data_IF_900371904509
#
_entry.id   IF_900371904509
#
_cell.length_a   1.000
_cell.length_b   1.000
_cell.length_c   1.000
_cell.angle_alpha   90.00
_cell.angle_beta   90.00
_cell.angle_gamma   90.00
#
_symmetry.space_group_name_H-M   'P 1'
#
loop_
_entity.id
_entity.type
_entity.pdbx_description
1 polymer ?
#
# COMPACT_ATOMS: atom_id res chain seq x y z
N UNK A 1 -58.47 2.97 -16.40
CA UNK A 1 -57.46 2.05 -16.39
C UNK A 1 -56.18 2.05 -17.24
N UNK A 2 -56.03 3.35 -18.07
CA UNK A 2 -54.80 3.43 -19.04
C UNK A 2 -53.51 4.03 -18.11
N UNK A 3 -54.20 5.13 -16.88
CA UNK A 3 -52.65 5.90 -16.30
C UNK A 3 -52.69 5.28 -15.15
N UNK A 4 -53.02 3.90 -14.66
CA UNK A 4 -52.52 3.39 -13.48
C UNK A 4 -50.88 2.16 -13.97
N UNK A 5 -50.62 2.16 -15.23
CA UNK A 5 -49.70 1.26 -15.47
C UNK A 5 -48.56 2.65 -16.24
N UNK A 6 -48.77 4.00 -16.30
CA UNK A 6 -47.74 4.69 -16.59
C UNK A 6 -47.30 5.24 -15.00
N UNK A 7 -47.69 5.09 -13.92
CA UNK A 7 -47.60 5.52 -12.45
C UNK A 7 -46.42 4.65 -12.20
N UNK A 8 -46.89 3.00 -12.63
CA UNK A 8 -46.13 2.07 -12.24
C UNK A 8 -44.01 1.91 -12.78
N UNK A 9 -44.14 2.43 -14.24
CA UNK A 9 -43.31 2.58 -15.12
C UNK A 9 -42.15 3.69 -14.54
N UNK A 10 -42.65 4.68 -13.91
CA UNK A 10 -42.11 5.95 -13.22
C UNK A 10 -41.53 5.63 -12.21
N UNK A 11 -42.45 4.73 -11.28
CA UNK A 11 -41.59 4.92 -9.83
C UNK A 11 -40.12 3.56 -10.26
N UNK A 12 -40.47 2.40 -10.94
CA UNK A 12 -39.31 1.41 -11.25
C UNK A 12 -38.29 2.46 -11.89
N UNK A 13 -38.47 3.09 -12.40
CA UNK A 13 -36.95 4.28 -13.14
C UNK A 13 -36.17 4.67 -11.82
N UNK A 14 -37.33 5.44 -10.80
CA UNK A 14 -36.86 6.41 -9.73
C UNK A 14 -35.94 5.36 -8.83
N UNK A 15 -36.11 4.10 -8.60
CA UNK A 15 -35.37 3.11 -7.87
C UNK A 15 -34.42 2.95 -9.05
N UNK A 16 -34.10 2.59 -10.20
CA UNK A 16 -32.89 2.41 -10.66
C UNK A 16 -31.84 3.34 -10.77
N UNK A 17 -32.00 4.86 -11.11
CA UNK A 17 -31.07 5.86 -10.64
C UNK A 17 -30.34 6.31 -9.06
N UNK A 18 -31.10 5.37 -8.06
CA UNK A 18 -29.94 5.33 -6.74
C UNK A 18 -29.68 4.69 -6.55
N UNK A 19 -28.70 4.01 -7.87
CA UNK A 19 -27.75 3.28 -7.65
C UNK A 19 -26.89 4.35 -7.48
N UNK A 20 -26.82 3.80 -5.74
CA UNK A 20 -25.56 4.25 -5.00
C UNK A 20 -23.79 4.41 -5.29
N UNK A 21 -23.67 5.41 -6.39
CA UNK A 21 -21.74 5.06 -6.01
C UNK A 21 -21.85 5.77 -4.64
N UNK A 22 -21.14 4.41 -3.88
CA UNK A 22 -20.76 4.22 -2.64
C UNK A 22 -19.29 4.98 -2.84
N UNK A 23 -19.01 6.34 -2.28
CA UNK A 23 -18.20 6.72 -2.51
C UNK A 23 -16.99 5.67 -2.00
N UNK A 24 -16.32 5.35 -2.66
CA UNK A 24 -14.65 4.48 -2.64
C UNK A 24 -13.92 5.16 -1.51
N UNK A 25 -13.82 4.26 -0.31
CA UNK A 25 -13.14 4.63 1.08
C UNK A 25 -12.03 4.45 0.41
N UNK A 26 -10.81 5.69 0.62
CA UNK A 26 -9.70 6.04 0.35
C UNK A 26 -8.83 5.21 1.58
N UNK A 27 -7.91 4.68 1.85
CA UNK A 27 -7.07 4.34 2.19
C UNK A 27 -5.54 5.03 2.61
N UNK A 28 -5.00 5.75 3.99
CA UNK A 28 -3.89 6.61 3.96
C UNK A 28 -2.72 5.55 3.54
N UNK A 29 -1.98 5.26 3.14
CA UNK A 29 -0.57 4.62 2.36
C UNK A 29 0.78 5.52 2.44
N UNK A 30 2.06 4.67 2.06
CA UNK A 30 3.11 5.09 1.64
C UNK A 30 3.48 4.74 0.32
N UNK A 31 3.31 5.03 -0.72
CA UNK A 31 3.61 4.41 -2.28
C UNK A 31 4.87 3.95 -1.93
N UNK A 32 5.28 3.01 -2.37
CA UNK A 32 6.95 3.12 -2.57
C UNK A 32 7.22 2.32 -3.88
N UNK A 33 7.93 3.57 -4.97
CA UNK A 33 8.20 2.59 -6.19
C UNK A 33 9.76 2.22 -6.03
N UNK A 34 10.46 1.14 -6.49
CA UNK A 34 11.46 0.59 -6.46
C UNK A 34 12.23 -0.48 -7.33
N UNK A 35 13.38 -0.15 -7.39
CA UNK A 35 14.33 -1.32 -8.26
C UNK A 35 14.57 -2.14 -7.23
N UNK A 36 14.29 -3.51 -7.92
CA UNK A 36 15.21 -4.43 -7.59
C UNK A 36 15.69 -5.45 -8.69
N UNK A 37 16.94 -6.03 -8.74
CA UNK A 37 17.86 -6.97 -9.48
C UNK A 37 18.67 -8.01 -9.06
N UNK A 38 18.37 -9.15 -9.05
CA UNK A 38 19.60 -10.42 -8.65
C UNK A 38 20.57 -10.72 -10.16
N UNK A 39 22.12 -10.04 -9.39
CA UNK A 39 22.87 -9.75 -10.42
C UNK A 39 23.78 -11.42 -9.45
N UNK A 40 23.63 -12.42 -10.38
CA UNK A 40 24.65 -13.42 -9.74
C UNK A 40 24.65 -13.76 -8.28
N UNK A 41 23.61 -13.83 -7.65
CA UNK A 41 23.57 -13.90 -6.61
C UNK A 41 23.79 -12.62 -5.60
N UNK A 42 23.77 -11.51 -6.22
CA UNK A 42 23.61 -10.41 -5.70
C UNK A 42 22.54 -9.46 -5.40
N UNK A 43 21.90 -9.10 -4.75
CA UNK A 43 20.93 -8.62 -4.78
C UNK A 43 20.83 -7.03 -4.99
N UNK A 44 20.57 -6.13 -5.83
CA UNK A 44 20.70 -4.79 -5.89
C UNK A 44 19.33 -3.92 -5.26
N UNK A 45 19.04 -2.86 -4.45
CA UNK A 45 17.62 -2.39 -4.38
C UNK A 45 18.31 -0.78 -4.74
N UNK A 46 16.88 -0.19 -5.34
CA UNK A 46 17.09 1.20 -4.81
C UNK A 46 15.49 1.92 -4.76
N UNK A 47 15.43 3.05 -4.48
CA UNK A 47 14.13 3.14 -4.34
C UNK A 47 14.16 4.50 -5.11
N UNK A 48 13.14 4.48 -5.87
CA UNK A 48 12.96 5.55 -7.12
C UNK A 48 12.25 6.71 -6.86
N UNK A 49 11.00 6.78 -6.13
CA UNK A 49 10.21 7.46 -5.41
C UNK A 49 9.27 6.63 -4.21
N UNK A 50 8.82 7.46 -3.24
CA UNK A 50 8.02 7.13 -2.13
C UNK A 50 7.59 7.87 -2.07
N UNK A 51 5.73 8.19 -1.64
CA UNK A 51 5.21 9.43 -0.99
C UNK A 51 4.30 9.13 -0.10
N UNK A 52 3.18 9.98 0.42
CA UNK A 52 2.19 9.87 1.84
C UNK A 52 1.13 9.80 0.16
N UNK A 53 0.06 8.94 0.43
CA UNK A 53 -0.68 9.17 -0.32
C UNK A 53 -2.16 8.33 -0.32
N UNK A 54 -3.38 8.56 -0.77
CA UNK A 54 -4.65 7.64 -0.44
C UNK A 54 -4.86 6.88 -1.59
N UNK A 55 -5.05 5.86 -1.48
CA UNK A 55 -5.46 4.68 -2.15
C UNK A 55 -6.46 4.19 -1.88
N UNK A 56 -6.83 3.13 -3.24
CA UNK A 56 -8.85 2.31 -3.50
C UNK A 56 -8.20 1.31 -2.09
N UNK A 57 -9.49 0.28 -2.04
CA UNK A 57 -9.16 -0.48 -1.10
C UNK A 57 -8.80 -1.54 -2.02
N UNK A 58 -8.90 -1.62 -3.43
CA UNK A 58 -8.40 -2.71 -4.88
C UNK A 58 -6.99 -2.61 -4.85
N UNK A 59 -6.18 -1.81 -4.44
CA UNK A 59 -4.72 -1.25 -4.33
C UNK A 59 -4.12 -2.03 -2.86
N UNK A 60 -4.95 -1.65 -1.95
CA UNK A 60 -4.68 -2.34 -0.69
C UNK A 60 -3.51 -3.77 -0.62
N UNK A 61 -2.13 -3.62 0.11
CA UNK A 61 -1.95 -4.94 0.41
C UNK A 61 -2.97 -5.96 0.80
N UNK A 62 -2.82 -7.11 0.18
CA UNK A 62 -3.68 -8.47 0.30
C UNK A 62 -3.65 -8.73 2.30
N UNK A 63 -1.97 -8.78 2.24
CA UNK A 63 -1.92 -8.71 3.68
C UNK A 63 -0.80 -7.83 4.16
N UNK A 64 -0.92 -8.03 5.27
CA UNK A 64 0.30 -6.73 5.69
C UNK A 64 0.90 -7.77 7.30
N UNK A 65 2.20 -7.48 7.12
CA UNK A 65 3.11 -8.27 8.24
C UNK A 65 3.36 -7.96 9.47
N UNK A 66 3.46 -8.07 10.53
CA UNK A 66 4.23 -7.64 11.94
C UNK A 66 5.64 -8.15 11.49
N UNK A 67 6.75 -7.83 12.04
CA UNK A 67 8.32 -8.02 12.19
C UNK A 67 8.26 -9.20 12.47
N UNK A 68 7.45 -10.07 13.40
CA UNK A 68 7.23 -10.88 13.97
C UNK A 68 7.03 -12.74 13.05
N UNK A 69 5.94 -11.94 11.45
CA UNK A 69 5.32 -13.14 11.23
C UNK A 69 5.46 -12.89 9.45
N UNK A 70 6.49 -12.43 9.25
CA UNK A 70 6.38 -11.47 7.90
C UNK A 70 7.70 -12.66 7.19
N UNK A 71 7.14 -13.24 5.91
CA UNK A 71 7.74 -14.42 4.93
C UNK A 71 9.37 -14.38 4.90
N UNK A 72 9.89 -15.40 4.89
CA UNK A 72 11.89 -15.26 4.54
C UNK A 72 11.71 -16.10 3.60
N UNK A 73 12.51 -15.82 2.70
CA UNK A 73 13.20 -14.74 1.68
C UNK A 73 12.12 -13.99 1.53
N UNK A 74 12.28 -12.34 1.47
CA UNK A 74 11.47 -11.47 0.85
C UNK A 74 12.20 -10.51 0.86
N UNK A 75 11.82 -9.10 -0.13
CA UNK A 75 11.67 -8.05 -0.10
C UNK A 75 10.90 -6.99 1.02
N UNK A 76 11.28 -6.81 2.09
CA UNK A 76 10.46 -5.71 3.27
C UNK A 76 10.40 -4.46 3.07
N UNK A 77 9.08 -4.08 2.64
CA UNK A 77 9.59 -2.63 2.57
C UNK A 77 8.03 -1.69 4.00
N UNK A 78 8.92 -0.97 4.81
CA UNK A 78 8.45 -0.52 5.92
C UNK A 78 8.67 0.57 6.38
N UNK A 79 8.18 1.66 7.13
CA UNK A 79 8.80 2.91 7.54
C UNK A 79 8.70 2.48 9.35
N UNK A 80 10.14 3.51 9.67
CA UNK A 80 10.18 4.74 10.64
C UNK A 80 9.26 5.42 10.88
N UNK A 81 8.69 6.19 11.94
CA UNK A 81 8.29 7.02 12.67
C UNK A 81 7.99 6.98 13.95
N UNK A 82 7.37 8.27 14.22
CA UNK A 82 7.39 8.59 15.46
C UNK A 82 6.45 7.62 16.42
N UNK A 83 5.77 6.85 15.91
CA UNK A 83 5.06 5.97 16.85
C UNK A 83 5.45 4.88 16.68
N UNK A 84 6.68 4.22 15.83
CA UNK A 84 7.63 3.19 15.65
C UNK A 84 7.76 2.67 14.61
N UNK A 85 7.35 1.41 13.89
CA UNK A 85 7.51 0.65 13.02
C UNK A 85 6.02 0.47 12.36
N UNK A 86 5.87 0.75 11.11
CA UNK A 86 4.80 0.02 10.66
C UNK A 86 5.02 -1.29 10.18
N UNK A 87 3.83 -1.58 9.46
CA UNK A 87 3.74 -2.94 9.17
C UNK A 87 4.13 -2.77 7.91
N UNK A 88 5.22 -4.59 7.90
CA UNK A 88 5.72 -4.92 6.35
C UNK A 88 4.58 -5.60 5.46
N UNK A 89 4.88 -4.49 4.73
CA UNK A 89 5.00 -4.73 3.31
C UNK A 89 5.90 -5.92 2.63
N UNK A 90 5.46 -7.14 2.25
CA UNK A 90 6.35 -8.74 1.83
C UNK A 90 5.86 -8.48 0.50
N UNK A 91 7.17 -8.43 -0.40
CA UNK A 91 7.04 -8.74 -1.99
C UNK A 91 8.34 -9.88 -2.28
N UNK A 92 7.83 -10.93 -2.98
CA UNK A 92 8.83 -12.06 -3.15
C UNK A 92 10.00 -11.40 -3.70
N UNK A 93 11.13 -12.44 -2.76
CA UNK A 93 12.43 -11.58 -3.44
C UNK A 93 12.92 -12.18 -5.10
N UNK A 94 12.17 -13.32 -5.54
CA UNK A 94 12.48 -13.22 -6.94
C UNK A 94 10.98 -11.82 -8.06
N UNK A 95 10.61 -11.19 -7.38
CA UNK A 95 10.37 -10.18 -8.24
C UNK A 95 11.30 -9.12 -8.24
N UNK A 96 11.60 -9.27 -9.78
CA UNK A 96 12.69 -7.90 -10.02
C UNK A 96 12.34 -7.27 -11.62
N UNK A 97 12.97 -6.15 -11.52
CA UNK A 97 12.20 -4.89 -12.47
C UNK A 97 12.64 -3.41 -11.83
N UNK A 98 12.60 -2.63 -12.93
CA UNK A 98 12.65 -1.69 -12.36
C UNK A 98 11.63 -0.35 -11.63
N UNK A 99 10.39 -0.95 -11.45
CA UNK A 99 9.67 -0.48 -11.09
C UNK A 99 8.81 -1.24 -10.19
N UNK A 100 9.21 -1.42 -9.65
CA UNK A 100 8.08 -2.80 -8.43
C UNK A 100 7.55 -1.49 -7.10
N UNK A 101 6.11 -1.78 -7.05
CA UNK A 101 5.08 -0.87 -6.84
C UNK A 101 4.73 -1.69 -5.17
N UNK A 102 4.91 -0.98 -4.31
CA UNK A 102 4.61 -1.31 -2.63
C UNK A 102 3.71 -0.39 -1.82
N UNK A 103 2.95 -0.75 -1.29
CA UNK A 103 1.92 0.00 -0.61
C UNK A 103 2.61 -0.38 1.38
N UNK A 104 2.71 0.66 1.77
CA UNK A 104 2.90 0.81 3.60
C UNK A 104 1.82 1.00 4.22
N UNK A 105 0.89 0.38 4.60
CA UNK A 105 -0.72 0.38 5.59
C UNK A 105 0.21 0.65 6.37
N UNK A 106 -1.42 0.99 7.50
CA UNK A 106 -1.26 1.51 8.92
C UNK A 106 -2.25 0.54 9.30
N UNK A 107 -1.94 -0.09 10.78
CA UNK A 107 -2.88 -1.54 11.12
C UNK A 107 -4.29 -0.22 11.83
N UNK A 108 -4.11 0.67 12.29
CA UNK A 108 -5.21 1.65 12.79
C UNK A 108 -5.31 3.03 12.25
N UNK A 109 -6.13 3.60 12.22
CA UNK A 109 -6.25 5.10 12.06
C UNK A 109 -5.40 5.84 12.82
N UNK A 110 -5.43 5.66 14.11
CA UNK A 110 -4.50 6.00 14.97
C UNK A 110 -3.21 5.94 14.84
N UNK A 111 -2.48 4.93 13.98
CA UNK A 111 -1.07 4.43 13.62
C UNK A 111 -0.94 5.70 12.58
N UNK A 112 -1.81 6.28 11.94
CA UNK A 112 -1.49 7.15 10.95
C UNK A 112 -1.12 8.33 11.01
N UNK A 113 0.19 8.64 10.52
CA UNK A 113 1.30 10.03 11.22
C UNK A 113 0.65 11.23 10.92
N UNK A 114 0.55 12.45 11.77
CA UNK A 114 0.02 13.57 11.33
C UNK A 114 1.07 14.03 9.94
N UNK A 115 0.50 15.47 9.95
CA UNK A 115 0.46 15.76 8.86
C UNK A 115 1.80 16.95 8.65
N UNK A 116 2.70 16.63 8.00
CA UNK A 116 4.48 17.06 8.42
C UNK A 116 5.53 16.32 9.18
N UNK A 117 4.73 14.83 9.75
CA UNK A 117 5.60 14.34 10.62
C UNK A 117 6.49 13.47 9.44
N UNK A 118 7.84 13.29 9.66
CA UNK A 118 8.63 12.35 8.72
C UNK A 118 8.79 11.07 9.16
N UNK A 119 8.59 10.40 7.80
CA UNK A 119 8.94 8.73 7.63
C UNK A 119 10.53 8.43 7.28
N UNK A 120 10.85 7.71 7.84
CA UNK A 120 12.02 6.57 7.07
C UNK A 120 11.67 5.44 6.55
N UNK A 121 11.24 5.47 5.10
CA UNK A 121 10.90 4.71 4.23
C UNK A 121 12.27 3.62 4.07
N UNK A 122 11.84 2.13 4.09
CA UNK A 122 13.15 1.30 4.29
C UNK A 122 12.88 -0.17 3.26
N UNK A 123 13.75 -0.58 2.85
CA UNK A 123 13.06 -1.34 0.85
C UNK A 123 13.96 -2.53 1.59
N UNK A 124 14.26 -3.54 2.18
CA UNK A 124 14.97 -4.42 2.44
C UNK A 124 14.84 -6.00 2.21
N UNK A 125 15.94 -6.19 1.30
CA UNK A 125 16.13 -7.71 0.82
C UNK A 125 16.46 -8.59 1.69
N UNK A 126 16.01 -9.45 2.38
CA UNK A 126 16.33 -10.33 3.72
C UNK A 126 16.24 -11.81 3.22
N UNK A 127 17.47 -12.49 4.05
CA UNK A 127 17.19 -13.91 3.51
C UNK A 127 16.70 -14.90 4.43
N UNK A 128 16.85 -16.37 4.37
CA UNK A 128 15.82 -17.10 4.81
C UNK A 128 15.60 -16.77 6.63
N UNK A 129 17.28 -16.53 6.82
CA UNK A 129 17.54 -16.51 8.53
C UNK A 129 17.28 -14.88 8.46
N UNK A 130 17.03 -14.14 7.63
CA UNK A 130 16.44 -12.61 8.67
C UNK A 130 17.82 -11.97 8.06
N UNK A 131 18.47 -12.02 7.38
CA UNK A 131 20.11 -11.16 7.60
C UNK A 131 19.64 -10.48 6.06
N UNK A 132 20.24 -8.96 6.03
CA UNK A 132 20.14 -8.17 5.01
C UNK A 132 21.05 -8.49 3.78
N UNK A 133 20.22 -8.46 2.39
CA UNK A 133 21.31 -9.04 1.40
C UNK A 133 21.79 -7.41 1.05
N UNK A 134 20.57 -6.70 0.84
CA UNK A 134 20.53 -5.62 -0.11
C UNK A 134 19.60 -4.53 0.80
N UNK A 135 19.95 -3.26 1.36
CA UNK A 135 18.66 -2.30 1.80
C UNK A 135 19.18 -0.77 0.95
N UNK A 136 17.83 -0.14 1.00
CA UNK A 136 17.92 1.37 0.79
C UNK A 136 16.94 2.45 1.18
N UNK A 137 16.94 3.06 1.73
CA UNK A 137 16.06 3.78 2.20
C UNK A 137 15.76 5.33 2.03
N UNK A 138 14.71 6.13 2.49
CA UNK A 138 14.49 6.99 1.88
C UNK A 138 13.56 8.02 2.96
N UNK A 139 13.67 9.47 2.68
CA UNK A 139 12.59 10.27 3.88
C UNK A 139 11.08 10.99 2.98
N UNK A 140 10.21 10.36 4.00
CA UNK A 140 9.29 11.03 2.88
C UNK A 140 8.22 11.52 3.82
N UNK A 141 8.06 12.92 4.13
CA UNK A 141 7.09 13.44 4.84
C UNK A 141 5.86 13.72 4.13
N UNK A 142 4.75 13.64 5.49
CA UNK A 142 3.39 12.92 5.08
C UNK A 142 2.69 13.93 5.21
N UNK A 143 2.38 14.10 3.95
CA UNK A 143 1.39 14.86 3.26
C UNK A 143 0.71 14.51 2.26
N UNK A 144 -0.41 13.75 2.27
CA UNK A 144 -0.87 12.68 1.06
C UNK A 144 -1.44 13.19 0.12
N UNK A 145 -1.31 13.15 -0.86
CA UNK A 145 -2.68 13.94 -2.03
C UNK A 145 -3.11 13.16 -2.50
#
# INVERSE_FOLDING_TARGET
MKRMKVLSVVLLFAVAICGCSQPEEKLPAVKVEFMHYNITGVHVLKINDAKATYINLSEAPEKIYNPSDVPFPGIHVFAYFSKGVTPITWVPINAEGDNITAYIGFRSREDVPKKGETLIVVVDAVDRMGKSYAEDSTRVVWDPK
#
